data_IF_146658027687
#
_entry.id   IF_146658027687
#
_cell.length_a   1.000
_cell.length_b   1.000
_cell.length_c   1.000
_cell.angle_alpha   90.00
_cell.angle_beta   90.00
_cell.angle_gamma   90.00
#
_symmetry.space_group_name_H-M   'P 1'
#
loop_
_entity.id
_entity.type
_entity.pdbx_description
1 polymer ?
#
# COMPACT_ATOMS: atom_id res chain seq x y z
N UNK A 1 6.43 -15.75 7.18
CA UNK A 1 6.37 -15.39 6.03
C UNK A 1 6.50 -14.10 5.54
N UNK A 2 7.65 -13.62 4.68
CA UNK A 2 7.68 -11.71 4.52
C UNK A 2 7.85 -11.52 3.09
N UNK A 3 7.67 -10.84 2.72
CA UNK A 3 8.62 -10.09 1.59
C UNK A 3 9.92 -9.78 1.67
N UNK A 4 10.65 -9.92 0.46
CA UNK A 4 11.97 -10.20 0.26
C UNK A 4 12.34 -8.98 1.23
N UNK A 5 13.93 -9.85 1.65
CA UNK A 5 14.39 -9.16 2.62
C UNK A 5 13.80 -8.53 4.20
N UNK A 6 12.62 -8.77 4.32
CA UNK A 6 11.50 -9.02 5.70
C UNK A 6 11.25 -10.47 6.01
N UNK A 7 11.56 -10.18 7.83
CA UNK A 7 11.66 -11.45 8.62
C UNK A 7 12.94 -12.08 8.39
N UNK A 8 12.47 -13.26 7.94
CA UNK A 8 13.10 -14.77 7.94
C UNK A 8 13.19 -14.70 6.38
N UNK A 9 12.85 -14.21 5.63
CA UNK A 9 12.66 -13.84 4.40
C UNK A 9 14.49 -13.49 3.13
N UNK A 10 14.66 -14.46 2.48
CA UNK A 10 15.61 -13.59 1.72
C UNK A 10 15.33 -12.54 0.24
N UNK A 11 16.87 -12.55 -0.34
CA UNK A 11 16.19 -11.59 -1.35
C UNK A 11 17.84 -10.35 -1.80
N UNK A 12 17.80 -9.66 -2.49
CA UNK A 12 18.62 -8.74 -2.97
C UNK A 12 17.87 -7.39 -2.50
N UNK A 13 16.62 -6.73 -2.38
CA UNK A 13 16.46 -5.61 -1.57
C UNK A 13 15.20 -5.79 -1.77
N UNK A 14 14.71 -4.68 -0.92
CA UNK A 14 13.04 -3.86 -0.41
C UNK A 14 12.96 -3.34 -1.53
N UNK A 15 11.48 -3.91 -2.22
CA UNK A 15 11.41 -3.17 -3.41
C UNK A 15 9.85 -1.91 -3.24
N UNK A 16 10.14 -1.36 -2.03
CA UNK A 16 8.76 -0.36 -1.72
C UNK A 16 7.81 -0.76 -2.15
N UNK A 17 7.11 -1.85 -2.47
CA UNK A 17 6.16 -2.51 -3.10
C UNK A 17 5.44 -2.82 -4.32
N UNK A 18 6.68 -2.21 -5.14
CA UNK A 18 6.16 -2.69 -6.90
C UNK A 18 6.82 -3.95 -6.37
N UNK A 19 8.22 -4.60 -6.84
CA UNK A 19 7.93 -6.12 -6.67
C UNK A 19 7.12 -6.80 -5.72
N UNK A 20 7.32 -6.70 -4.39
CA UNK A 20 6.70 -6.88 -3.75
C UNK A 20 5.39 -7.14 -3.49
N UNK A 21 4.84 -6.39 -4.51
CA UNK A 21 3.59 -6.75 -4.76
C UNK A 21 3.16 -8.20 -5.60
N UNK A 22 4.22 -9.09 -6.38
CA UNK A 22 4.28 -9.56 -7.07
C UNK A 22 4.03 -11.24 -6.08
N UNK A 23 5.44 -10.73 -4.98
CA UNK A 23 5.23 -12.18 -3.89
C UNK A 23 4.19 -11.89 -2.93
N UNK A 24 3.56 -10.78 -2.88
CA UNK A 24 1.73 -10.87 -2.03
C UNK A 24 0.93 -11.87 -2.96
N UNK A 25 1.00 -11.49 -4.13
CA UNK A 25 0.01 -12.77 -5.09
C UNK A 25 0.68 -13.56 -5.01
N UNK A 26 1.46 -14.18 -5.02
CA UNK A 26 2.17 -15.74 -5.00
C UNK A 26 1.63 -16.10 -3.35
N UNK A 27 1.74 -15.10 -2.01
CA UNK A 27 1.20 -15.34 -1.31
C UNK A 27 -0.10 -15.83 -0.59
N UNK A 28 -0.95 -15.49 -1.71
CA UNK A 28 -2.61 -15.08 -1.37
C UNK A 28 -2.99 -16.70 -2.14
N UNK A 29 -2.18 -17.11 -2.86
CA UNK A 29 -2.35 -18.56 -3.42
C UNK A 29 -1.80 -19.23 -2.24
N UNK A 30 -0.74 -19.18 -1.61
CA UNK A 30 0.10 -20.36 -0.90
C UNK A 30 -0.89 -20.63 0.21
N UNK A 31 -1.45 -19.18 0.31
CA UNK A 31 -2.32 -19.08 1.72
C UNK A 31 -3.91 -19.41 1.71
N UNK A 32 -4.20 -18.85 0.43
CA UNK A 32 -5.72 -20.17 0.25
C UNK A 32 -5.51 -21.47 -0.06
N UNK A 33 -4.08 -22.37 -0.69
CA UNK A 33 -3.94 -23.12 -0.71
C UNK A 33 -3.81 -23.97 0.36
N UNK A 34 -3.24 -23.27 1.71
CA UNK A 34 -3.29 -24.00 3.33
C UNK A 34 -4.37 -24.05 3.93
N UNK A 35 -5.79 -23.33 3.64
CA UNK A 35 -6.33 -23.28 4.16
C UNK A 35 -7.62 -23.94 3.52
N UNK A 36 -7.53 -24.57 2.32
CA UNK A 36 -8.03 -25.96 1.54
C UNK A 36 -9.01 -25.13 0.40
N UNK A 37 -8.67 -24.32 -0.35
CA UNK A 37 -8.94 -23.61 -1.32
C UNK A 37 -10.25 -23.40 -1.43
N UNK A 38 -10.76 -22.51 -0.24
CA UNK A 38 -12.25 -22.17 -0.11
C UNK A 38 -12.09 -20.45 0.87
N UNK A 39 -11.10 -19.87 0.98
CA UNK A 39 -10.62 -19.07 1.38
C UNK A 39 -12.09 -17.59 0.78
N UNK A 40 -12.42 -16.70 1.49
CA UNK A 40 -12.50 -15.22 1.55
C UNK A 40 -11.50 -14.23 1.75
N UNK A 41 -10.62 -13.84 0.72
CA UNK A 41 -9.60 -13.28 1.54
C UNK A 41 -9.81 -11.68 1.34
N UNK A 42 -9.18 -10.88 2.57
CA UNK A 42 -8.92 -9.25 2.60
C UNK A 42 -7.42 -8.80 2.67
N UNK A 43 -6.93 -8.36 1.90
CA UNK A 43 -5.43 -8.23 1.76
C UNK A 43 -5.75 -6.29 2.55
N UNK A 44 -5.16 -6.61 3.76
CA UNK A 44 -4.71 -5.30 4.51
C UNK A 44 -3.26 -4.98 4.82
N UNK A 45 -2.65 -3.67 4.50
CA UNK A 45 -1.63 -3.58 4.80
C UNK A 45 -1.09 -1.95 5.10
N UNK A 46 0.20 -1.51 5.94
CA UNK A 46 -0.04 -0.16 6.63
C UNK A 46 1.14 0.20 6.06
N UNK A 47 1.59 1.75 5.66
CA UNK A 47 2.71 2.44 4.97
C UNK A 47 3.22 2.04 4.34
N UNK A 48 4.22 1.23 3.89
CA UNK A 48 4.81 0.62 3.01
C UNK A 48 4.22 -0.25 2.47
N UNK A 49 3.27 -1.45 3.58
CA UNK A 49 2.22 -2.38 3.30
C UNK A 49 1.02 -2.00 2.54
N UNK A 50 0.43 -0.66 3.08
CA UNK A 50 -0.74 0.07 2.76
C UNK A 50 -0.14 0.02 0.81
N UNK A 51 0.77 1.00 0.84
CA UNK A 51 1.27 1.21 -0.68
C UNK A 51 1.48 -0.34 -1.64
N UNK A 52 1.89 -1.47 -1.05
CA UNK A 52 1.53 -2.45 -1.83
C UNK A 52 0.49 -3.19 -1.63
N UNK A 53 -0.33 -3.11 -0.96
CA UNK A 53 -1.95 -3.72 -1.18
C UNK A 53 -2.30 -2.90 -1.86
N UNK A 54 -2.48 -1.06 -2.17
CA UNK A 54 -2.72 -0.80 -3.64
C UNK A 54 -2.13 -1.10 -4.95
N UNK A 55 -0.82 -1.50 -5.20
CA UNK A 55 -0.17 -1.86 -5.76
C UNK A 55 -0.54 -3.63 -6.65
N UNK A 56 -0.61 -4.40 -5.15
CA UNK A 56 -1.37 -5.33 -5.45
C UNK A 56 -2.59 -5.48 -6.45
N UNK A 57 -3.74 -4.43 -5.04
CA UNK A 57 -4.82 -4.50 -6.06
C UNK A 57 -5.11 -4.10 -7.74
N UNK A 58 -4.13 -3.15 -8.07
CA UNK A 58 -4.13 -3.10 -9.56
C UNK A 58 -3.94 -4.05 -10.89
N UNK A 59 -3.68 -5.49 -10.02
CA UNK A 59 -3.58 -6.56 -10.83
C UNK A 59 -4.72 -7.33 -10.74
N UNK A 60 -4.65 -8.66 -11.87
CA UNK A 60 -5.77 -9.70 -11.95
C UNK A 60 -6.23 -9.92 -10.51
N UNK A 61 -7.25 -9.85 -9.79
CA UNK A 61 -7.41 -10.50 -8.78
C UNK A 61 -8.00 -12.50 -9.10
N UNK A 62 -7.66 -12.93 -8.44
CA UNK A 62 -7.86 -14.21 -8.02
C UNK A 62 -9.61 -13.82 -7.52
N UNK A 63 -10.17 -14.93 -7.28
CA UNK A 63 -12.01 -15.02 -7.16
C UNK A 63 -11.81 -14.96 -5.45
N UNK A 64 -10.99 -15.58 -5.29
CA UNK A 64 -11.21 -15.49 -3.57
C UNK A 64 -10.81 -14.27 -3.33
N UNK A 65 -10.37 -13.15 -3.61
CA UNK A 65 -9.67 -12.20 -2.75
C UNK A 65 -11.34 -11.13 -2.84
N UNK A 66 -11.60 -10.68 -1.83
CA UNK A 66 -12.71 -9.44 -1.66
C UNK A 66 -13.04 -8.15 -1.78
N UNK A 67 -11.42 -7.67 -0.93
CA UNK A 67 -11.28 -6.19 -0.73
C UNK A 67 -10.27 -6.34 -0.54
N UNK A 68 -9.82 -4.63 -0.43
CA UNK A 68 -8.53 -4.32 0.26
C UNK A 68 -8.42 -3.02 1.58
N UNK A 69 -7.80 -3.39 2.44
CA UNK A 69 -7.76 -2.24 3.31
C UNK A 69 -6.16 -1.64 3.57
N UNK A 70 -6.18 -0.58 2.90
CA UNK A 70 -5.29 0.55 3.19
C UNK A 70 -5.25 1.34 3.97
N UNK A 71 -3.92 1.33 4.88
CA UNK A 71 -4.15 2.45 5.89
C UNK A 71 -2.34 3.23 5.88
N UNK A 72 -2.34 4.50 5.46
CA UNK A 72 -1.08 6.07 5.74
C UNK A 72 -0.21 5.07 4.26
N UNK A 73 -0.51 4.83 3.29
CA UNK A 73 0.35 4.71 2.02
C UNK A 73 0.43 5.88 1.15
N UNK A 74 1.66 5.41 0.15
CA UNK A 74 1.98 6.54 -0.56
C UNK A 74 1.50 6.74 -2.13
N UNK A 75 1.13 7.49 -2.70
CA UNK A 75 1.37 7.81 -4.19
C UNK A 75 1.85 7.43 -4.90
N UNK A 76 2.98 7.24 -4.84
CA UNK A 76 4.27 6.57 -5.76
C UNK A 76 5.68 6.36 -4.40
N UNK A 77 6.65 5.37 -5.22
CA UNK A 77 7.92 5.86 -4.59
C UNK A 77 8.43 7.30 -4.84
N UNK A 78 8.37 7.93 -6.08
CA UNK A 78 8.53 8.98 -6.53
C UNK A 78 8.63 10.31 -5.53
N UNK A 79 7.21 10.21 -5.18
CA UNK A 79 6.00 11.43 -4.35
C UNK A 79 6.97 11.07 -2.99
N UNK A 80 6.90 9.91 -2.39
CA UNK A 80 7.65 9.69 -1.14
C UNK A 80 9.16 9.93 -0.85
N UNK A 81 9.73 9.30 -1.84
CA UNK A 81 11.04 10.03 -1.83
C UNK A 81 11.42 10.66 -1.56
N UNK A 82 10.23 12.17 -2.74
CA UNK A 82 10.67 13.46 -3.07
C UNK A 82 10.22 14.32 -2.04
N UNK A 83 9.31 14.11 -1.20
CA UNK A 83 8.87 14.13 -0.04
C UNK A 83 9.61 13.89 1.00
N UNK A 84 10.77 13.18 1.70
CA UNK A 84 11.49 12.48 2.52
C UNK A 84 12.87 13.17 2.45
N UNK A 85 13.13 13.45 0.75
CA UNK A 85 14.54 14.29 0.54
C UNK A 85 14.17 15.44 0.96
N UNK A 86 13.18 16.15 0.94
CA UNK A 86 13.16 17.52 1.15
C UNK A 86 12.79 17.63 2.92
N UNK A 87 11.88 17.01 3.42
CA UNK A 87 11.80 17.08 4.83
C UNK A 87 12.58 16.87 5.82
N UNK A 88 13.29 15.55 5.26
CA UNK A 88 14.40 15.04 6.53
C UNK A 88 15.72 15.77 5.92
N UNK A 89 15.77 15.84 4.94
CA UNK A 89 17.81 16.29 4.23
C UNK A 89 17.74 17.75 3.89
N UNK A 90 16.57 18.27 3.62
CA UNK A 90 16.58 20.16 2.46
C UNK A 90 17.32 19.85 1.41
N UNK A 91 16.82 18.76 0.88
CA UNK A 91 17.67 18.64 -0.39
C UNK A 91 16.81 18.89 -1.87
N UNK A 92 17.43 19.43 -2.81
CA UNK A 92 16.44 19.06 -3.88
C UNK A 92 16.28 18.04 -4.53
N UNK A 93 15.36 17.48 -5.40
CA UNK A 93 15.38 16.40 -6.10
C UNK A 93 15.92 16.32 -7.06
N UNK A 94 16.55 17.31 -8.22
CA UNK A 94 17.64 17.36 -9.10
C UNK A 94 19.06 17.71 -8.29
N UNK A 95 19.94 16.89 -9.03
CA UNK A 95 19.95 15.70 -9.55
C UNK A 95 19.48 14.36 -8.96
N UNK A 96 19.66 14.25 -7.49
CA UNK A 96 19.58 13.27 -6.78
C UNK A 96 18.41 12.15 -6.88
N UNK A 97 17.10 12.70 -7.08
CA UNK A 97 16.05 11.44 -7.53
C UNK A 97 16.51 10.92 -8.96
N UNK A 98 16.65 11.87 -9.53
CA UNK A 98 17.02 11.63 -11.30
C UNK A 98 18.22 10.54 -10.95
N UNK A 99 19.09 10.56 -10.46
CA UNK A 99 20.01 10.06 -10.49
C UNK A 99 20.19 8.66 -9.58
N UNK A 100 18.96 8.39 -8.62
CA UNK A 100 18.79 7.16 -7.94
C UNK A 100 18.09 6.61 -8.53
N UNK A 101 16.91 7.18 -8.96
CA UNK A 101 15.62 6.39 -9.88
C UNK A 101 16.41 5.94 -10.79
N UNK A 102 17.28 6.23 -11.56
CA UNK A 102 17.77 5.86 -12.88
C UNK A 102 18.81 4.11 -12.41
N UNK A 103 19.39 4.26 -11.71
CA UNK A 103 20.44 3.54 -10.86
C UNK A 103 19.51 2.54 -10.22
N UNK A 104 18.64 2.79 -9.51
CA UNK A 104 17.22 1.51 -8.97
C UNK A 104 16.89 0.87 -10.45
N UNK A 105 16.54 1.57 -11.33
CA UNK A 105 16.08 0.88 -12.82
C UNK A 105 17.50 -0.32 -13.28
N UNK A 106 18.40 0.22 -13.62
CA UNK A 106 19.68 -0.65 -13.66
C UNK A 106 20.20 -1.42 -13.19
N UNK A 107 19.88 -1.31 -11.60
CA UNK A 107 20.24 -2.72 -10.79
C UNK A 107 19.47 -3.43 -10.46
N UNK A 108 17.63 -3.53 -10.57
CA UNK A 108 16.75 -3.79 -9.58
C UNK A 108 15.65 -3.77 -11.35
N UNK A 109 15.63 -3.33 -11.94
CA UNK A 109 15.20 -3.20 -13.93
C UNK A 109 13.71 -2.54 -12.87
N UNK A 110 13.36 -1.39 -12.45
CA UNK A 110 12.27 -0.61 -11.51
C UNK A 110 12.34 1.03 -11.53
N UNK A 111 11.74 1.46 -12.17
CA UNK A 111 12.41 3.26 -11.23
C UNK A 111 11.02 3.87 -10.74
N UNK A 112 11.60 4.51 -9.69
CA UNK A 112 10.79 5.28 -8.81
C UNK A 112 9.00 6.28 -9.00
N UNK A 113 9.13 6.21 -10.70
CA UNK A 113 7.80 6.63 -11.19
C UNK A 113 6.94 5.81 -12.03
N UNK A 114 7.42 4.32 -12.11
CA UNK A 114 6.69 3.51 -12.64
C UNK A 114 5.92 2.84 -11.01
N UNK A 115 7.05 2.87 -10.25
CA UNK A 115 6.45 1.94 -9.05
C UNK A 115 5.07 3.26 -8.05
N UNK A 116 3.87 2.77 -8.61
CA UNK A 116 2.62 3.83 -8.44
C UNK A 116 1.77 3.22 -8.06
N UNK A 117 1.24 3.59 -6.84
CA UNK A 117 0.11 3.06 -6.04
C UNK A 117 -0.91 3.55 -6.54
N UNK A 118 -0.92 5.24 -6.91
CA UNK A 118 -2.07 5.72 -7.84
C UNK A 118 -2.54 5.25 -9.03
N UNK A 119 -1.32 4.76 -10.09
CA UNK A 119 -1.80 4.51 -11.43
C UNK A 119 -2.02 2.91 -11.17
N UNK A 120 -1.94 2.09 -10.13
CA UNK A 120 -2.57 0.83 -10.02
C UNK A 120 -3.68 0.61 -9.59
N UNK A 121 -4.40 2.10 -8.33
CA UNK A 121 -5.58 2.18 -7.91
C UNK A 121 -6.59 2.02 -8.93
N UNK A 122 -6.06 2.90 -9.95
CA UNK A 122 -7.01 3.45 -11.12
C UNK A 122 -7.43 2.48 -12.14
N UNK A 123 -6.67 1.06 -11.57
CA UNK A 123 -6.97 -0.07 -12.21
C UNK A 123 -7.99 -1.07 -11.24
N UNK A 124 -7.40 -0.89 -10.27
CA UNK A 124 -8.46 -2.03 -8.91
C UNK A 124 -9.85 -1.61 -9.37
N UNK A 125 -10.59 -3.12 -9.39
CA UNK A 125 -11.94 -3.06 -9.38
C UNK A 125 -12.41 -3.60 -7.66
N UNK A 126 -12.07 -4.26 -7.61
CA UNK A 126 -12.27 -4.83 -5.84
C UNK A 126 -12.53 -3.07 -4.77
N UNK A 127 -13.66 -3.88 -4.08
CA UNK A 127 -13.60 -2.61 -2.94
C UNK A 127 -12.30 -2.25 -1.90
N UNK A 128 -12.26 -1.14 -1.79
CA UNK A 128 -11.22 -0.75 -1.26
C UNK A 128 -11.42 0.59 -0.33
N UNK A 129 -10.80 0.14 1.03
CA UNK A 129 -10.88 1.30 2.41
C UNK A 129 -9.15 1.31 2.57
N UNK A 130 -9.93 3.10 2.41
CA UNK A 130 -8.37 3.87 2.54
C UNK A 130 -8.46 4.70 3.97
N UNK A 131 -7.57 4.66 4.70
CA UNK A 131 -7.31 5.25 5.99
C UNK A 131 -6.13 5.78 6.07
N UNK A 132 -6.11 7.27 6.68
CA UNK A 132 -5.03 7.64 6.87
C UNK A 132 -4.91 8.68 8.10
N UNK A 133 -4.20 8.74 9.15
CA UNK A 133 -4.21 10.21 10.06
C UNK A 133 -3.78 11.34 9.54
N UNK A 134 -4.57 12.52 10.25
CA UNK A 134 -4.39 14.28 9.55
C UNK A 134 -3.52 14.48 10.09
N UNK A 135 -2.78 14.12 11.05
CA UNK A 135 -1.11 14.38 11.36
C UNK A 135 0.22 13.66 11.13
N UNK A 136 -0.21 13.23 9.86
CA UNK A 136 0.98 11.97 9.40
C UNK A 136 1.36 12.77 8.30
N UNK A 137 3.26 13.49 8.76
CA UNK A 137 3.93 14.00 8.25
C UNK A 137 4.88 12.71 7.38
N UNK A 138 4.75 12.24 7.60
CA UNK A 138 6.24 10.95 7.13
C UNK A 138 5.38 10.69 5.88
N UNK A 139 4.09 10.20 5.66
CA UNK A 139 2.99 9.66 4.49
C UNK A 139 2.28 11.18 4.74
N UNK A 140 2.40 12.18 3.84
CA UNK A 140 1.73 13.07 3.98
C UNK A 140 0.13 12.63 3.71
N UNK A 141 -0.39 13.78 4.72
CA UNK A 141 -1.58 13.07 4.51
C UNK A 141 -2.85 13.32 3.27
N UNK A 142 -2.32 14.54 2.31
CA UNK A 142 -2.77 15.12 0.99
C UNK A 142 -2.59 13.68 0.33
N UNK A 143 -1.80 12.77 0.77
CA UNK A 143 -1.38 11.81 -0.78
C UNK A 143 -2.66 10.66 -0.76
N UNK A 144 -3.25 10.81 0.70
CA UNK A 144 -4.92 9.72 0.17
C UNK A 144 -5.77 10.12 -0.76
N UNK A 145 -5.95 11.27 -0.90
CA UNK A 145 -7.34 12.33 -1.39
C UNK A 145 -7.11 12.06 -3.35
N UNK A 146 -5.70 12.18 -3.60
CA UNK A 146 -5.66 11.70 -5.08
C UNK A 146 -5.82 9.99 -5.14
N UNK A 147 -5.37 9.42 -4.15
CA UNK A 147 -5.95 7.64 -4.34
C UNK A 147 -7.42 7.24 -4.46
N UNK A 148 -7.63 8.07 -3.41
CA UNK A 148 -9.20 7.83 -3.58
C UNK A 148 -9.86 8.26 -4.38
N UNK A 149 -9.36 9.61 -4.83
CA UNK A 149 -10.36 9.97 -6.04
C UNK A 149 -10.18 9.13 -7.08
N UNK A 150 -8.83 8.87 -7.92
CA UNK A 150 -8.46 8.03 -8.35
C UNK A 150 -9.33 6.42 -8.83
N UNK A 151 -9.48 5.91 -7.24
CA UNK A 151 -10.46 4.38 -7.00
C UNK A 151 -11.98 4.69 -7.30
N UNK A 152 -12.74 3.45 -8.72
CA UNK A 152 -13.58 3.51 -8.99
C UNK A 152 -14.60 2.72 -7.28
N UNK A 153 -15.42 3.03 -7.77
CA UNK A 153 -16.59 2.64 -6.59
C UNK A 153 -16.68 0.85 -6.48
N UNK A 154 -16.82 0.38 -5.58
CA UNK A 154 -16.78 0.57 -4.01
C UNK A 154 -15.77 1.28 -3.61
N UNK A 155 -15.75 1.98 -2.61
CA UNK A 155 -14.83 2.96 -1.66
C UNK A 155 -15.30 3.52 -0.37
N UNK A 156 -14.79 3.54 0.37
CA UNK A 156 -14.37 4.21 2.03
C UNK A 156 -13.58 4.90 2.00
N UNK A 157 -13.33 5.64 2.39
CA UNK A 157 -12.32 6.59 3.36
C UNK A 157 -12.39 6.98 4.79
N UNK A 158 -11.43 6.97 5.34
CA UNK A 158 -11.51 7.63 6.85
C UNK A 158 -9.99 8.47 7.07
N UNK A 159 -10.38 9.17 7.34
CA UNK A 159 -8.99 10.29 8.14
C UNK A 159 -9.37 9.87 9.67
N UNK A 160 -8.26 9.80 9.92
CA UNK A 160 -8.32 9.39 11.50
C UNK A 160 -7.52 10.51 12.21
N UNK A 161 -8.85 11.35 13.05
CA UNK A 161 -8.54 12.53 13.95
C UNK A 161 -7.01 12.30 14.34
N UNK A 162 -5.99 13.53 14.60
CA UNK A 162 -4.78 13.64 15.41
C UNK A 162 -3.76 12.39 15.22
N UNK A 163 -4.44 11.38 14.41
CA UNK A 163 -3.10 10.12 13.79
C UNK A 163 -1.91 10.47 13.24
N UNK A 164 -0.67 10.29 13.70
CA UNK A 164 0.18 10.08 13.15
C UNK A 164 0.75 9.05 12.09
N UNK A 165 1.80 8.54 11.69
CA UNK A 165 2.22 7.96 10.67
C UNK A 165 1.54 6.71 11.44
N UNK A 166 1.07 6.05 10.57
CA UNK A 166 0.88 4.10 11.33
C UNK A 166 0.34 4.13 12.67
N UNK A 167 0.07 5.01 13.05
CA UNK A 167 -0.51 5.10 14.94
C UNK A 167 -2.53 5.24 14.92
N UNK A 168 -2.89 5.01 13.50
CA UNK A 168 -4.07 5.03 13.56
C UNK A 168 -4.85 3.57 14.08
N UNK A 169 -4.37 2.32 14.13
CA UNK A 169 -5.13 1.22 15.30
C UNK A 169 -4.37 1.46 16.28
N UNK A 170 -3.33 2.08 16.67
CA UNK A 170 -2.86 2.04 18.11
C UNK A 170 -3.99 3.13 18.83
N UNK A 171 -4.07 3.92 18.47
CA UNK A 171 -4.72 5.16 18.81
C UNK A 171 -5.85 4.96 19.15
N UNK A 172 -6.89 4.06 18.01
CA UNK A 172 -7.95 4.05 18.42
C UNK A 172 -8.95 2.65 18.30
N UNK A 173 -7.89 1.64 18.73
CA UNK A 173 -8.22 0.29 18.37
C UNK A 173 -9.62 0.29 18.09
N UNK A 174 -10.60 0.27 18.79
CA UNK A 174 -11.79 -0.07 19.23
C UNK A 174 -12.46 0.80 17.81
N UNK A 175 -12.33 1.73 17.65
CA UNK A 175 -12.91 2.68 16.26
C UNK A 175 -12.66 2.00 15.07
N UNK A 176 -11.34 1.82 14.86
CA UNK A 176 -10.26 1.04 13.59
C UNK A 176 -10.76 -0.55 13.42
N UNK A 177 -10.70 -1.24 14.34
CA UNK A 177 -11.08 -2.22 14.27
C UNK A 177 -13.02 -2.97 14.01
N UNK A 178 -13.87 -1.75 14.50
CA UNK A 178 -15.42 -1.41 14.15
C UNK A 178 -15.55 -1.21 12.51
N UNK A 179 -14.38 -0.23 11.86
CA UNK A 179 -14.41 0.10 11.04
C UNK A 179 -14.39 -0.72 9.64
N UNK A 180 -12.96 -1.05 10.24
CA UNK A 180 -12.43 -2.48 9.18
C UNK A 180 -13.68 -3.40 9.30
N UNK A 181 -13.78 -4.43 9.89
CA UNK A 181 -14.72 -5.27 10.11
C UNK A 181 -16.00 -4.86 9.52
N UNK A 182 -16.38 -3.60 9.77
CA UNK A 182 -17.59 -2.97 8.84
C UNK A 182 -17.48 -3.32 7.48
N UNK A 183 -17.04 -2.66 6.94
CA UNK A 183 -16.48 -2.52 5.74
C UNK A 183 -15.98 -3.95 5.01
N UNK A 184 -15.31 -4.79 5.91
CA UNK A 184 -14.67 -5.82 5.35
C UNK A 184 -16.63 -7.04 4.84
N UNK A 185 -16.76 -7.27 6.11
CA UNK A 185 -18.69 -7.91 6.01
C UNK A 185 -19.34 -7.45 5.40
N UNK A 186 -19.25 -6.44 4.58
CA UNK A 186 -20.11 -5.95 3.10
C UNK A 186 -20.06 -7.03 1.79
N UNK A 187 -18.77 -8.01 2.06
CA UNK A 187 -17.83 -8.32 0.98
C UNK A 187 -17.39 -9.74 1.11
N UNK A 188 -17.50 -10.15 2.48
CA UNK A 188 -17.36 -12.04 2.69
C UNK A 188 -19.01 -12.31 2.93
N UNK A 189 -19.21 -13.18 2.99
CA UNK A 189 -20.27 -14.19 3.42
C UNK A 189 -19.59 -14.73 4.26
#
# INVERSE_FOLDING_TARGET
>A
WGLQRRGGSGGPAIQMGWKDRLDVMQWMHVANHIYGDSTQMVVHGISMGGATTMMVAGEEQPKFVRCFVEDCGYTSVWDEFSHELKSSFHLPKFPLMYTTSWLCEQKYGWNFKEASSLKQVEKAKLPMFFIHGDKDTYVPTWMVYPLYEAKSDPKELWIVPGATHAVSYKENKTEYTNRVKNFVDKYIE
#
